data_IF_559838248880
#
_entry.id   IF_559838248880
#
_cell.length_a   1.000
_cell.length_b   1.000
_cell.length_c   1.000
_cell.angle_alpha   90.00
_cell.angle_beta   90.00
_cell.angle_gamma   90.00
#
_symmetry.space_group_name_H-M   'P 1'
#
loop_
_entity.id
_entity.type
_entity.pdbx_description
1 polymer ?
#
# COMPACT_ATOMS: atom_id res chain seq x y z
N UNK A 1 -13.55 -20.93 2.40
CA UNK A 1 -14.02 -20.72 1.62
C UNK A 1 -13.30 -21.49 0.29
N UNK A 2 -13.08 -22.86 -0.30
CA UNK A 2 -12.13 -23.55 -0.89
C UNK A 2 -11.36 -22.93 -1.74
N UNK A 3 -10.21 -22.47 -1.99
CA UNK A 3 -9.17 -22.41 -2.96
C UNK A 3 -9.57 -23.89 -4.01
N UNK A 4 -10.50 -23.30 -5.15
CA UNK A 4 -10.34 -23.55 -6.38
C UNK A 4 -9.16 -23.06 -7.15
N UNK A 5 -8.24 -23.55 -7.10
CA UNK A 5 -7.07 -24.19 -8.42
C UNK A 5 -7.82 -24.72 -9.49
N UNK A 6 -8.52 -23.68 -10.24
CA UNK A 6 -8.66 -24.42 -12.11
C UNK A 6 -7.13 -24.82 -12.19
N UNK A 7 -6.84 -25.95 -12.53
CA UNK A 7 -6.26 -26.66 -13.37
C UNK A 7 -6.28 -26.15 -14.54
N UNK A 8 -6.53 -25.05 -15.04
CA UNK A 8 -5.91 -24.33 -16.61
C UNK A 8 -4.73 -23.98 -16.13
N UNK A 9 -3.35 -24.11 -16.74
CA UNK A 9 -2.17 -23.80 -17.06
C UNK A 9 -2.83 -22.36 -16.78
N UNK A 10 -1.55 -21.56 -15.67
CA UNK A 10 -1.93 -19.90 -15.86
C UNK A 10 -1.35 -19.68 -17.03
N UNK A 11 -1.92 -18.96 -18.27
CA UNK A 11 -1.33 -18.43 -19.24
C UNK A 11 -1.38 -17.04 -18.69
N UNK A 12 0.14 -16.93 -19.76
CA UNK A 12 0.86 -15.45 -19.19
C UNK A 12 -0.36 -14.52 -19.49
N UNK A 13 -0.90 -14.47 -20.38
CA UNK A 13 -2.20 -13.55 -20.55
C UNK A 13 -3.45 -13.57 -19.57
N UNK A 14 -3.52 -14.79 -18.98
CA UNK A 14 -4.76 -14.88 -17.77
C UNK A 14 -4.19 -14.45 -17.10
N UNK A 15 -3.06 -14.18 -16.29
CA UNK A 15 -2.38 -13.50 -15.09
C UNK A 15 -2.25 -12.03 -15.48
N UNK A 16 -2.34 -11.97 -16.09
CA UNK A 16 -1.89 -10.24 -16.65
C UNK A 16 -3.50 -10.09 -16.60
N UNK A 17 -4.35 -10.43 -17.39
CA UNK A 17 -6.08 -9.81 -17.33
C UNK A 17 -6.01 -9.76 -16.02
N UNK A 18 -5.96 -10.65 -14.75
CA UNK A 18 -6.34 -10.97 -13.31
C UNK A 18 -5.54 -9.92 -12.74
N UNK A 19 -4.47 -9.58 -13.39
CA UNK A 19 -3.95 -8.55 -12.37
C UNK A 19 -4.23 -7.09 -12.97
N UNK A 20 -4.11 -6.84 -14.38
CA UNK A 20 -5.43 -5.81 -14.54
C UNK A 20 -6.72 -5.40 -13.68
N UNK A 21 -7.67 -6.41 -14.06
CA UNK A 21 -8.82 -6.53 -13.44
C UNK A 21 -8.86 -6.10 -12.08
N UNK A 22 -8.20 -6.82 -11.53
CA UNK A 22 -7.85 -6.54 -9.43
C UNK A 22 -7.02 -5.14 -9.51
N UNK A 23 -6.23 -5.04 -9.82
CA UNK A 23 -6.17 -3.39 -10.38
C UNK A 23 -6.66 -2.45 -10.77
N UNK A 24 -7.69 -2.44 -11.96
CA UNK A 24 -7.86 -1.43 -12.22
C UNK A 24 -9.56 -1.00 -11.13
N UNK A 25 -10.17 -2.27 -10.85
CA UNK A 25 -10.88 -2.33 -9.83
C UNK A 25 -10.94 -1.82 -8.72
N UNK A 26 -10.39 -1.84 -8.48
CA UNK A 26 -9.19 -1.16 -6.49
C UNK A 26 -8.90 0.02 -7.15
N UNK A 27 -8.40 0.79 -8.14
CA UNK A 27 -8.32 2.30 -8.75
C UNK A 27 -9.86 2.90 -8.57
N UNK A 28 -11.08 2.25 -8.87
CA UNK A 28 -12.36 2.84 -9.52
C UNK A 28 -12.75 2.42 -8.18
N UNK A 29 -12.74 2.03 -7.64
CA UNK A 29 -13.72 1.86 -6.05
C UNK A 29 -12.73 2.80 -4.98
N UNK A 30 -10.98 2.95 -5.26
CA UNK A 30 -11.35 3.65 -4.30
C UNK A 30 -11.08 5.22 -4.69
N UNK A 31 -11.32 5.34 -5.99
CA UNK A 31 -11.78 6.83 -6.51
C UNK A 31 -13.01 7.06 -6.28
N UNK A 32 -14.46 5.91 -6.15
CA UNK A 32 -15.80 6.59 -6.00
C UNK A 32 -15.43 7.21 -3.94
N UNK A 33 -15.07 5.98 -3.55
CA UNK A 33 -15.09 6.68 -2.24
C UNK A 33 -14.41 7.51 -1.33
N UNK A 34 -13.26 7.96 -2.11
CA UNK A 34 -12.11 8.89 -2.03
C UNK A 34 -13.11 10.02 -2.13
N UNK A 35 -14.34 10.16 -3.66
CA UNK A 35 -14.75 11.54 -3.66
C UNK A 35 -15.89 11.30 -2.66
N UNK A 36 -16.60 10.29 -2.28
CA UNK A 36 -17.61 10.23 -1.03
C UNK A 36 -16.86 11.06 0.30
N UNK A 37 -16.13 9.98 0.74
CA UNK A 37 -15.56 10.64 1.71
C UNK A 37 -15.01 12.42 2.26
N UNK A 38 -14.74 13.00 0.80
CA UNK A 38 -14.27 14.30 0.44
C UNK A 38 -15.46 15.11 0.37
N UNK A 39 -16.31 14.82 0.37
CA UNK A 39 -17.57 15.21 0.66
C UNK A 39 -18.59 15.65 1.82
N UNK A 40 -18.23 14.08 2.28
CA UNK A 40 -18.39 14.14 4.27
C UNK A 40 -17.19 15.03 4.72
N UNK A 41 -16.61 14.87 4.41
CA UNK A 41 -15.44 15.78 4.99
C UNK A 41 -15.45 17.38 4.75
N UNK A 42 -16.45 18.02 3.74
CA UNK A 42 -16.26 19.24 3.31
C UNK A 42 -17.83 20.35 4.63
N UNK A 43 -18.40 19.11 5.21
CA UNK A 43 -18.97 19.58 6.18
C UNK A 43 -18.92 19.80 7.92
N UNK A 44 -17.54 19.18 7.72
CA UNK A 44 -16.77 18.80 8.85
C UNK A 44 -15.90 19.90 9.46
N UNK A 45 -15.65 20.44 10.69
CA UNK A 45 -14.73 21.61 10.92
C UNK A 45 -13.97 21.09 11.82
N UNK A 46 -14.03 20.24 12.39
CA UNK A 46 -13.15 19.03 13.53
C UNK A 46 -12.11 17.96 12.63
N UNK A 47 -10.93 18.41 13.31
CA UNK A 47 -10.07 17.78 13.06
C UNK A 47 -9.80 16.21 13.13
N UNK A 48 -10.41 15.81 14.90
CA UNK A 48 -10.85 14.65 15.44
C UNK A 48 -11.88 13.21 14.07
N UNK A 49 -12.66 14.45 14.06
CA UNK A 49 -14.22 13.85 13.69
C UNK A 49 -13.36 13.68 11.79
N UNK A 50 -12.52 14.23 11.24
CA UNK A 50 -12.08 14.24 9.73
C UNK A 50 -11.29 12.97 9.44
N UNK A 51 -9.80 13.20 10.53
CA UNK A 51 -9.16 11.59 10.47
C UNK A 51 -10.20 10.03 11.07
N UNK A 52 -11.30 10.66 11.47
CA UNK A 52 -12.02 9.57 11.91
C UNK A 52 -12.69 8.97 10.52
N UNK A 53 -13.49 9.84 9.91
CA UNK A 53 -14.06 9.67 8.85
C UNK A 53 -12.71 8.72 7.72
N UNK A 54 -11.44 9.46 7.57
CA UNK A 54 -10.38 8.82 7.07
C UNK A 54 -10.37 7.53 7.16
N UNK A 55 -9.93 7.46 8.18
CA UNK A 55 -9.61 5.86 8.74
C UNK A 55 -10.76 4.85 8.48
N UNK A 56 -11.68 5.31 8.97
CA UNK A 56 -12.80 4.43 8.39
C UNK A 56 -13.85 4.19 7.00
N UNK A 57 -12.98 5.45 6.15
CA UNK A 57 -12.92 5.42 5.18
C UNK A 57 -12.34 4.06 4.15
N UNK A 58 -10.87 4.71 4.74
CA UNK A 58 -9.92 3.51 3.97
C UNK A 58 -10.12 2.09 4.61
N UNK A 59 -10.76 2.00 6.21
CA UNK A 59 -11.23 0.60 6.18
C UNK A 59 -12.49 -0.57 5.58
N UNK A 60 -13.83 0.70 5.48
CA UNK A 60 -14.47 0.23 4.52
C UNK A 60 -14.43 0.17 3.27
N UNK A 61 -13.50 0.84 2.23
CA UNK A 61 -12.91 0.54 1.13
C UNK A 61 -12.59 -0.19 0.52
N UNK A 62 -11.12 -0.96 1.97
CA UNK A 62 -10.64 -1.82 1.74
C UNK A 62 -11.87 -3.11 1.47
N UNK A 63 -12.61 -3.22 2.22
CA UNK A 63 -13.57 -4.54 2.91
C UNK A 63 -14.33 -4.57 1.76
N UNK A 64 -14.76 -3.50 1.31
CA UNK A 64 -15.82 -3.32 -0.21
C UNK A 64 -15.05 -3.46 -1.57
N UNK A 65 -14.00 -3.26 -1.60
CA UNK A 65 -13.06 -3.98 -2.95
C UNK A 65 -12.93 -5.39 -2.99
N UNK A 66 -12.31 -6.02 -1.47
CA UNK A 66 -12.34 -7.15 -1.13
C UNK A 66 -13.18 -8.10 -1.33
N UNK A 67 -14.51 -7.88 -1.31
CA UNK A 67 -15.95 -7.90 -1.43
C UNK A 67 -15.91 -7.97 -3.45
N UNK A 68 -15.99 -7.18 -3.79
CA UNK A 68 -15.94 -6.96 -5.51
C UNK A 68 -14.88 -7.93 -6.18
N UNK A 69 -14.10 -8.47 -5.31
CA UNK A 69 -13.01 -9.42 -6.40
C UNK A 69 -11.36 -8.74 -6.55
N UNK A 70 -11.72 -7.72 -6.35
CA UNK A 70 -10.48 -6.48 -6.67
C UNK A 70 -9.75 -6.17 -5.55
N UNK A 71 -8.82 -5.38 -5.74
CA UNK A 71 -7.08 -4.96 -5.11
C UNK A 71 -7.92 -4.19 -3.94
N UNK A 72 -8.18 -4.73 -2.66
CA UNK A 72 -8.32 -3.77 -1.53
C UNK A 72 -7.33 -2.82 -0.84
N UNK A 73 -5.90 -3.43 -0.79
CA UNK A 73 -4.60 -2.00 -0.56
C UNK A 73 -5.01 -1.20 -1.71
N UNK A 74 -4.78 -1.38 -2.98
CA UNK A 74 -4.69 -0.63 -4.06
C UNK A 74 -6.35 0.39 -4.24
N UNK A 75 -7.51 0.07 -3.64
CA UNK A 75 -8.45 0.80 -3.40
C UNK A 75 -8.07 1.62 -2.13
N UNK A 76 -7.77 1.22 -0.92
CA UNK A 76 -7.27 2.62 -0.05
C UNK A 76 -6.00 3.49 -0.45
N UNK A 77 -5.09 3.07 -1.06
CA UNK A 77 -4.03 3.50 -1.74
C UNK A 77 -4.51 4.64 -2.79
N UNK A 78 -5.23 4.27 -3.52
CA UNK A 78 -6.09 5.54 -4.81
C UNK A 78 -6.98 6.41 -3.14
N UNK A 79 -7.71 5.53 -2.82
CA UNK A 79 -8.34 6.76 -1.74
C UNK A 79 -7.38 7.98 -1.50
N UNK A 80 -6.30 7.67 -0.56
CA UNK A 80 -5.59 8.23 -0.16
C UNK A 80 -4.89 9.25 -0.66
N UNK A 81 -4.31 8.86 -2.19
CA UNK A 81 -4.24 9.72 -3.25
C UNK A 81 -5.00 10.83 -3.54
N UNK A 82 -6.22 10.11 -3.52
CA UNK A 82 -7.23 11.39 -3.62
C UNK A 82 -7.65 12.15 -2.73
N UNK A 83 -7.42 11.98 -1.60
CA UNK A 83 -7.37 12.49 -0.53
C UNK A 83 -6.55 13.89 -0.09
N UNK A 84 -4.86 13.39 -0.80
CA UNK A 84 -4.36 14.22 -0.41
C UNK A 84 -4.46 15.61 -1.59
N UNK A 85 -4.91 15.05 -3.04
CA UNK A 85 -5.33 15.69 -4.66
C UNK A 85 -6.41 16.87 -3.40
N UNK A 86 -7.70 15.80 -3.57
CA UNK A 86 -8.93 16.81 -3.87
C UNK A 86 -8.24 17.27 -2.25
N UNK A 87 -7.90 17.15 -0.59
CA UNK A 87 -8.41 17.37 0.29
C UNK A 87 -7.57 19.30 0.37
N UNK A 88 -6.39 19.16 -0.28
CA UNK A 88 -6.15 20.30 -0.13
C UNK A 88 -7.06 21.56 -0.89
N UNK A 89 -7.46 21.56 -1.56
CA UNK A 89 -8.84 22.32 -2.10
C UNK A 89 -10.48 22.65 -1.33
N UNK A 90 -10.53 21.47 -0.31
CA UNK A 90 -11.75 21.49 0.78
C UNK A 90 -11.47 21.36 2.01
N UNK A 91 -9.88 21.22 2.35
CA UNK A 91 -10.00 21.35 3.92
C UNK A 91 -9.52 22.57 4.75
N UNK A 92 -10.22 22.66 5.44
CA UNK A 92 -9.71 24.01 6.45
C UNK A 92 -8.42 23.86 6.94
N UNK A 93 -7.76 25.23 7.00
CA UNK A 93 -6.68 25.60 7.09
C UNK A 93 -5.97 25.38 8.23
N UNK A 94 -6.79 25.07 9.28
CA UNK A 94 -6.96 25.14 10.47
C UNK A 94 -6.33 23.49 11.16
N UNK A 95 -6.81 22.31 10.38
CA UNK A 95 -7.13 20.93 10.63
C UNK A 95 -5.87 20.63 10.35
N UNK A 96 -5.66 20.99 8.88
CA UNK A 96 -4.30 20.33 8.36
C UNK A 96 -2.89 19.57 8.96
N UNK A 97 -2.37 20.52 9.76
CA UNK A 97 -1.88 20.06 10.88
C UNK A 97 -1.41 18.94 11.68
N UNK A 98 -2.67 19.13 12.98
CA UNK A 98 -2.86 17.76 13.31
C UNK A 98 -3.23 16.10 12.47
N UNK A 99 -4.22 16.56 11.43
CA UNK A 99 -4.11 15.89 10.32
C UNK A 99 -3.00 14.90 10.14
N UNK A 100 -1.75 15.64 9.44
CA UNK A 100 -0.44 15.29 9.14
C UNK A 100 0.53 14.26 10.53
N UNK A 101 0.42 14.61 10.98
CA UNK A 101 1.21 14.49 12.47
C UNK A 101 0.49 13.22 12.88
N UNK A 102 -0.77 13.26 13.06
CA UNK A 102 -1.44 11.54 13.49
C UNK A 102 -1.18 10.77 12.32
N UNK A 103 -1.08 10.95 11.03
CA UNK A 103 -1.01 10.12 9.85
C UNK A 103 0.87 10.02 9.63
N UNK A 104 1.65 10.90 10.31
CA UNK A 104 2.68 10.50 10.37
C UNK A 104 3.06 9.54 11.79
N UNK A 105 2.43 9.52 12.80
CA UNK A 105 2.45 8.74 14.11
C UNK A 105 2.19 7.66 13.63
N UNK A 106 0.76 7.16 13.16
CA UNK A 106 0.13 6.13 12.78
C UNK A 106 1.31 5.34 11.43
N UNK A 107 2.16 5.92 10.70
CA UNK A 107 2.73 5.47 9.54
C UNK A 107 3.90 5.04 10.42
N UNK A 108 4.48 5.29 11.73
CA UNK A 108 5.43 5.09 12.55
C UNK A 108 5.49 4.28 13.12
N UNK A 109 4.40 4.63 14.19
CA UNK A 109 3.65 3.23 14.51
C UNK A 109 3.85 1.77 13.44
N UNK A 110 2.86 1.74 12.69
CA UNK A 110 2.58 0.63 11.16
C UNK A 110 4.15 -0.06 11.12
N UNK A 111 4.83 1.04 10.45
CA UNK A 111 6.64 0.32 10.41
C UNK A 111 7.42 -0.11 11.47
N UNK A 112 6.74 0.44 12.76
CA UNK A 112 7.75 -0.46 13.90
C UNK A 112 6.61 -1.75 13.91
N UNK A 113 5.61 -1.39 14.07
CA UNK A 113 4.73 -3.20 14.07
C UNK A 113 5.71 -4.49 13.19
N UNK A 114 5.53 -3.89 11.82
CA UNK A 114 5.63 -4.44 11.02
C UNK A 114 7.12 -4.88 11.06
N UNK A 115 7.90 -4.24 11.07
CA UNK A 115 9.68 -4.60 11.37
C UNK A 115 9.74 -5.40 12.18
N UNK A 116 8.89 -5.22 13.55
CA UNK A 116 9.44 -5.82 15.39
C UNK A 116 8.66 -7.42 14.63
N UNK A 117 7.82 -7.21 14.22
CA UNK A 117 7.26 -8.54 14.07
C UNK A 117 7.71 -9.36 12.85
N UNK A 118 8.23 -8.54 12.02
CA UNK A 118 9.46 -9.37 10.71
C UNK A 118 10.49 -10.34 11.20
N UNK A 119 11.40 -9.32 12.31
CA UNK A 119 12.42 -9.86 12.74
C UNK A 119 12.06 -10.65 13.92
N UNK A 120 10.75 -10.79 14.14
CA UNK A 120 10.59 -12.03 15.31
C UNK A 120 9.78 -13.28 14.81
N UNK A 121 9.87 -12.90 13.49
CA UNK A 121 8.95 -14.43 12.86
C UNK A 121 10.02 -14.57 11.80
N UNK A 122 11.12 -14.48 11.84
CA UNK A 122 12.33 -14.31 11.01
C UNK A 122 13.13 -15.41 12.22
N UNK A 123 13.34 -15.05 13.43
CA UNK A 123 13.76 -15.57 14.28
C UNK A 123 13.41 -16.91 14.69
N UNK A 124 12.21 -16.82 15.05
CA UNK A 124 10.83 -18.05 15.47
C UNK A 124 10.58 -19.14 14.75
N UNK A 125 11.09 -18.35 12.98
CA UNK A 125 11.14 -19.70 12.25
C UNK A 125 12.82 -20.31 11.99
N UNK A 126 13.33 -19.49 12.02
CA UNK A 126 14.99 -20.00 12.02
C UNK A 126 15.19 -20.94 13.73
N UNK A 127 14.66 -20.46 14.40
CA UNK A 127 15.06 -21.99 15.38
C UNK A 127 13.94 -22.80 15.39
N UNK A 128 13.16 -22.47 15.16
CA UNK A 128 12.01 -23.79 15.24
C UNK A 128 11.98 -24.92 14.03
N UNK A 129 12.57 -24.38 12.88
CA UNK A 129 12.26 -25.22 11.60
C UNK A 129 13.96 -25.34 10.93
N UNK A 130 14.89 -24.24 11.55
CA UNK A 130 16.16 -23.69 10.77
C UNK A 130 16.69 -25.12 11.49
N UNK A 131 17.66 -26.25 11.06
CA UNK A 131 18.93 -26.62 11.52
C UNK A 131 19.87 -25.74 11.46
N UNK A 132 20.61 -25.68 12.38
CA UNK A 132 21.61 -25.13 12.87
C UNK A 132 22.25 -24.01 12.10
N UNK A 133 22.08 -22.14 12.12
CA UNK A 133 22.39 -21.58 11.01
C UNK A 133 24.00 -21.54 10.36
N UNK A 134 24.06 -22.06 9.24
CA UNK A 134 24.79 -22.62 8.87
C UNK A 134 25.65 -21.27 7.92
N UNK A 135 26.95 -21.29 7.76
CA UNK A 135 27.54 -20.07 6.94
C UNK A 135 26.69 -19.73 5.44
N UNK A 136 26.58 -20.91 5.07
CA UNK A 136 25.44 -20.61 3.89
C UNK A 136 24.44 -19.49 3.74
N UNK A 137 23.62 -19.46 5.10
CA UNK A 137 22.68 -19.01 5.38
C UNK A 137 22.80 -16.93 5.23
N UNK A 138 24.14 -16.56 5.44
CA UNK A 138 24.68 -15.78 5.48
C UNK A 138 25.00 -15.55 3.88
N UNK A 139 25.68 -16.16 2.67
CA UNK A 139 25.70 -15.97 1.47
C UNK A 139 24.33 -15.70 0.87
N UNK A 140 23.14 -16.34 0.86
CA UNK A 140 22.06 -16.15 0.84
C UNK A 140 21.49 -15.16 1.13
N UNK A 141 21.50 -14.33 2.33
CA UNK A 141 21.20 -13.41 2.69
C UNK A 141 21.80 -11.92 2.29
N UNK A 142 23.30 -12.20 1.58
CA UNK A 142 23.98 -11.27 1.08
C UNK A 142 23.18 -11.59 -0.50
N UNK A 143 23.26 -12.36 -1.23
CA UNK A 143 22.37 -12.80 -2.64
C UNK A 143 21.19 -11.76 -2.69
N UNK A 144 20.47 -12.00 -1.61
CA UNK A 144 19.66 -11.46 -1.49
C UNK A 144 19.14 -10.38 -1.37
N UNK A 145 20.33 -9.68 -0.55
CA UNK A 145 20.05 -8.07 -0.43
C UNK A 145 20.98 -7.69 -1.57
N UNK A 146 21.91 -8.22 -2.42
CA UNK A 146 22.28 -7.43 -3.80
C UNK A 146 21.11 -8.30 -4.89
N UNK A 147 20.24 -8.85 -4.58
CA UNK A 147 19.22 -8.73 -5.59
C UNK A 147 18.03 -7.70 -5.84
N UNK A 148 18.22 -7.47 -4.63
CA UNK A 148 16.71 -6.46 -4.07
C UNK A 148 17.03 -5.17 -4.25
N UNK A 149 18.14 -4.61 -4.06
CA UNK A 149 19.45 -3.43 -4.37
C UNK A 149 19.23 -3.41 -6.10
N UNK A 150 19.35 -4.49 -6.85
CA UNK A 150 19.56 -5.00 -8.00
C UNK A 150 18.08 -3.80 -8.97
N UNK A 151 17.22 -5.22 -7.94
CA UNK A 151 15.94 -4.87 -8.73
C UNK A 151 15.07 -3.38 -8.04
N UNK A 152 15.82 -2.69 -6.95
CA UNK A 152 15.46 -1.07 -7.16
C UNK A 152 16.44 -0.45 -8.20
N UNK A 153 17.71 -0.58 -7.99
CA UNK A 153 18.64 -0.06 -9.08
C UNK A 153 17.92 0.38 -10.91
N UNK A 154 17.60 -1.36 -11.08
CA UNK A 154 16.82 -0.75 -12.45
C UNK A 154 15.37 -0.32 -12.63
N UNK A 155 14.37 -0.39 -11.12
CA UNK A 155 13.48 0.02 -11.17
C UNK A 155 13.57 1.67 -11.34
N UNK A 156 14.50 2.00 -10.55
CA UNK A 156 15.24 4.02 -11.01
C UNK A 156 15.42 4.25 -11.99
N UNK A 157 16.33 3.58 -12.41
CA UNK A 157 16.90 3.72 -13.93
C UNK A 157 15.78 3.35 -14.88
N UNK A 158 15.39 2.58 -15.06
CA UNK A 158 14.02 2.11 -16.05
C UNK A 158 12.87 3.92 -15.94
N UNK A 159 12.57 4.19 -14.30
CA UNK A 159 11.61 5.44 -14.76
C UNK A 159 12.25 6.67 -14.64
N UNK A 160 13.69 6.59 -14.13
CA UNK A 160 14.46 7.63 -14.12
C UNK A 160 14.22 9.21 -15.93
N UNK A 161 14.38 8.51 -16.72
CA UNK A 161 13.92 9.01 -18.11
C UNK A 161 13.02 9.76 -18.08
N UNK A 162 12.10 8.70 -17.59
CA UNK A 162 10.48 9.78 -17.62
C UNK A 162 10.24 10.76 -16.90
N UNK A 163 10.95 10.76 -15.39
CA UNK A 163 10.83 11.38 -14.29
C UNK A 163 11.44 12.64 -14.35
N UNK A 164 12.76 12.84 -15.28
CA UNK A 164 13.57 14.35 -15.66
C UNK A 164 12.73 14.72 -16.81
N UNK A 165 11.78 13.95 -17.56
CA UNK A 165 10.79 14.54 -18.58
C UNK A 165 9.89 15.60 -17.94
N UNK A 166 9.50 14.95 -17.10
CA UNK A 166 8.28 15.93 -15.90
C UNK A 166 8.42 17.25 -15.46
N UNK A 167 9.46 17.43 -15.44
CA UNK A 167 10.02 18.88 -14.70
C UNK A 167 10.91 18.65 -13.29
N UNK A 168 11.18 17.43 -12.60
CA UNK A 168 12.18 16.99 -11.71
C UNK A 168 13.42 17.15 -12.45
N UNK A 169 13.92 18.68 -11.75
CA UNK A 169 15.34 18.73 -11.84
C UNK A 169 16.57 17.85 -10.72
N UNK A 170 16.06 16.81 -11.08
CA UNK A 170 17.65 15.79 -10.39
C UNK A 170 18.58 16.59 -10.32
#
# INVERSE_FOLDING_TARGET
EVMSIDSETPTVLGSILKATRLSVGGCVVGCLLGLLCALLISGTNDAVTEISIALSGMYIGYLFAQAMGFSGVLAVVVFGLLMCAVGSSYISPSTVGPKHRFMEQLGFTANTIIFTFSGLIVTYFAFTYGERVTGYDFLYAIIVYVMLNLTRAFGLFLLSPLLSRSGYKL
#
